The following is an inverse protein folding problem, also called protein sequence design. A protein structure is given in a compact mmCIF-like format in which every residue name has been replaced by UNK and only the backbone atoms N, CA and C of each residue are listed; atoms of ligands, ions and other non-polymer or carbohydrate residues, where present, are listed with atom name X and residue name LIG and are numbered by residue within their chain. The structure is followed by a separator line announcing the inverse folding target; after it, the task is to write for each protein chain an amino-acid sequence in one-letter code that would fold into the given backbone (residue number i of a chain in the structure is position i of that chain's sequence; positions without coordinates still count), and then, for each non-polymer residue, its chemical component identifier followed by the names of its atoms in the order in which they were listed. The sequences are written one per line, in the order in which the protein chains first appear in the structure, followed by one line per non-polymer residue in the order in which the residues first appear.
data_IF_856134131653
#
_entry.id   IF_856134131653
#
_cell.length_a   1.000
_cell.length_b   1.000
_cell.length_c   1.000
_cell.angle_alpha   90.00
_cell.angle_beta   90.00
_cell.angle_gamma   90.00
#
_symmetry.space_group_name_H-M   'P 1'
#
loop_
_entity.id
_entity.type
_entity.pdbx_description
1 polymer ?
#
# COMPACT_ATOMS: atom_id res chain seq x y z
N UNK A 1 10.96 10.42 -3.13
CA UNK A 1 9.88 9.86 -2.07
C UNK A 1 10.07 8.31 -2.63
N UNK A 2 10.14 7.77 -1.71
CA UNK A 2 10.32 5.59 -2.13
C UNK A 2 8.86 5.20 -1.75
N UNK A 3 8.23 4.97 -2.69
CA UNK A 3 7.36 4.24 -3.26
C UNK A 3 6.79 3.26 -2.07
N UNK A 4 7.98 2.18 -1.92
CA UNK A 4 8.02 1.37 -0.67
C UNK A 4 7.57 1.73 0.74
N UNK A 5 8.30 3.08 0.92
CA UNK A 5 8.00 3.82 2.14
C UNK A 5 6.39 4.35 1.70
N UNK A 6 5.98 5.17 1.11
CA UNK A 6 4.32 5.54 1.16
C UNK A 6 3.79 4.19 0.95
N UNK A 7 3.59 3.05 0.31
CA UNK A 7 2.87 1.76 1.23
C UNK A 7 3.06 1.23 2.21
N UNK A 8 4.05 1.24 3.28
CA UNK A 8 4.35 0.96 4.08
C UNK A 8 2.92 2.15 5.16
N UNK A 9 3.22 3.09 4.87
CA UNK A 9 3.02 4.56 5.88
C UNK A 9 1.17 4.44 5.28
N UNK A 10 0.98 4.00 4.46
CA UNK A 10 -0.37 3.52 3.53
C UNK A 10 -1.46 3.04 4.54
N UNK A 11 -0.34 1.26 4.90
CA UNK A 11 -0.73 0.71 6.09
C UNK A 11 -0.57 1.11 7.55
N UNK A 12 0.04 2.00 7.44
CA UNK A 12 -0.05 2.14 9.12
C UNK A 12 -1.22 3.66 9.64
N UNK A 13 -1.12 4.03 8.15
CA UNK A 13 -2.29 5.47 8.89
C UNK A 13 -4.25 5.14 8.79
N UNK A 14 -3.95 5.24 9.70
CA UNK A 14 -5.66 4.66 9.93
C UNK A 14 -6.01 6.28 10.47
N UNK A 15 -7.05 6.96 9.82
CA UNK A 15 -7.36 6.77 8.97
C UNK A 15 -6.06 6.99 7.40
N UNK A 16 -6.04 6.38 6.13
CA UNK A 16 -5.31 6.77 5.08
C UNK A 16 -5.39 8.12 4.23
N UNK A 17 -5.22 9.25 5.01
CA UNK A 17 -5.35 10.21 4.25
C UNK A 17 -3.82 10.83 4.06
N UNK A 18 -3.84 11.47 2.42
CA UNK A 18 -2.57 12.19 2.37
C UNK A 18 -1.81 13.02 3.17
N UNK A 19 -2.35 13.45 4.10
CA UNK A 19 -1.95 14.55 5.33
C UNK A 19 -1.61 13.25 6.35
N UNK A 20 -2.23 12.38 6.51
CA UNK A 20 -1.39 11.51 7.79
C UNK A 20 0.05 10.40 7.46
N UNK A 21 -0.51 10.40 5.73
CA UNK A 21 0.99 9.51 5.16
C UNK A 21 1.51 10.53 4.78
N UNK A 22 2.10 11.91 4.95
CA UNK A 22 3.10 12.90 4.93
C UNK A 22 3.11 13.37 6.05
N UNK A 23 2.79 13.39 7.29
CA UNK A 23 2.90 13.18 8.58
C UNK A 23 4.26 11.92 9.12
N UNK A 24 3.88 11.10 8.80
CA UNK A 24 4.36 9.71 8.73
C UNK A 24 5.75 9.43 8.11
N UNK A 25 5.72 9.75 6.81
CA UNK A 25 6.74 10.10 6.00
C UNK A 25 7.75 11.23 6.36
N UNK A 26 7.02 12.41 6.98
CA UNK A 26 7.93 13.87 7.25
C UNK A 26 8.05 14.83 6.11
N UNK A 27 7.49 14.49 5.04
CA UNK A 27 7.14 14.75 4.02
C UNK A 27 5.91 15.60 3.54
N UNK A 28 5.71 16.78 2.40
CA UNK A 28 4.53 17.75 2.17
C UNK A 28 3.10 16.83 1.73
N UNK A 29 2.24 17.01 2.03
CA UNK A 29 0.93 16.23 1.83
C UNK A 29 0.56 16.55 0.50
N UNK A 30 1.07 17.76 -0.15
CA UNK A 30 0.64 18.11 -2.10
C UNK A 30 1.42 17.35 -2.34
N UNK A 31 2.79 16.89 -2.03
CA UNK A 31 3.76 15.66 -2.85
C UNK A 31 3.55 14.37 -2.65
N UNK A 32 2.70 14.30 -1.19
CA UNK A 32 2.32 12.47 -0.82
C UNK A 32 1.01 12.91 -1.68
N UNK A 33 -0.30 13.62 -2.20
CA UNK A 33 -1.15 13.74 -2.98
C UNK A 33 -1.12 13.65 -4.37
N UNK A 34 0.05 13.96 -5.18
CA UNK A 34 0.75 13.85 -6.05
C UNK A 34 0.79 12.78 -6.78
N UNK A 35 1.82 11.95 -5.90
CA UNK A 35 1.75 10.81 -5.97
C UNK A 35 1.23 9.62 -5.36
N UNK A 36 -0.01 9.91 -4.60
CA UNK A 36 -0.46 8.72 -4.58
C UNK A 36 -1.95 8.62 -5.68
N UNK A 37 -1.86 9.98 -6.37
CA UNK A 37 -3.02 9.78 -7.91
C UNK A 37 -2.02 9.32 -8.71
N UNK A 38 -0.79 9.47 -8.92
CA UNK A 38 0.09 8.75 -9.99
C UNK A 38 -0.17 7.23 -9.83
N UNK A 39 0.31 6.67 -8.20
CA UNK A 39 0.09 5.29 -7.87
C UNK A 39 -1.33 4.71 -8.26
N UNK A 40 -2.73 5.62 -8.37
CA UNK A 40 -4.08 5.19 -8.52
C UNK A 40 -4.14 4.78 -10.16
N UNK A 41 -3.71 5.86 -10.97
CA UNK A 41 -3.13 5.71 -12.04
C UNK A 41 -2.54 4.41 -12.63
N UNK A 42 -1.97 4.08 -12.08
CA UNK A 42 -1.02 2.89 -11.74
C UNK A 42 -1.80 1.20 -11.57
N UNK A 43 -2.74 2.27 -10.81
CA UNK A 43 -3.82 0.58 -10.53
C UNK A 43 -3.09 0.13 -9.09
N UNK A 44 -1.90 0.59 -8.63
CA UNK A 44 -1.51 -0.02 -7.46
C UNK A 44 -2.09 0.47 -5.84
N UNK A 45 -2.88 1.78 -5.96
CA UNK A 45 -3.58 1.71 -4.34
C UNK A 45 -4.87 2.45 -5.06
N UNK A 46 -5.79 2.56 -4.51
CA UNK A 46 -7.03 2.67 -4.34
C UNK A 46 -7.86 3.92 -3.42
N UNK A 47 -8.39 5.38 -3.91
CA UNK A 47 -8.93 6.15 -2.94
C UNK A 47 -10.73 5.89 -2.83
N UNK A 48 -10.87 5.38 -1.44
CA UNK A 48 -12.08 5.54 -1.04
C UNK A 48 -12.85 6.37 -0.07
N UNK A 49 -13.92 5.83 0.58
CA UNK A 49 -14.14 6.69 1.33
C UNK A 49 -13.75 6.26 3.18
N UNK A 50 -12.83 5.40 3.09
CA UNK A 50 -11.93 5.19 4.34
C UNK A 50 -10.40 5.92 3.81
N UNK A 51 -10.60 6.73 3.20
CA UNK A 51 -8.92 6.83 2.80
C UNK A 51 -8.57 5.80 1.59
N UNK A 52 -7.08 6.30 1.38
CA UNK A 52 -5.79 5.68 0.65
C UNK A 52 -5.77 4.10 1.19
N UNK A 53 -5.74 3.16 0.03
CA UNK A 53 -5.47 1.58 0.34
C UNK A 53 -4.86 1.05 -1.07
N UNK A 54 -3.97 0.24 -0.50
CA UNK A 54 -2.94 -0.53 -1.67
C UNK A 54 -4.43 -1.30 -2.23
N UNK A 55 -3.86 -1.14 -3.43
CA UNK A 55 -4.64 -1.93 -4.42
C UNK A 55 -4.57 -3.32 -4.20
N UNK A 56 -5.07 -4.47 -4.26
CA UNK A 56 -5.09 -6.29 -3.77
C UNK A 56 -4.41 -6.39 -5.40
N UNK A 57 -2.59 -6.32 -5.33
CA UNK A 57 -2.03 -6.72 -6.34
C UNK A 57 -2.44 -7.95 -6.88
N UNK A 58 -2.50 -8.75 -7.80
CA UNK A 58 -3.22 -9.99 -8.37
C UNK A 58 -1.46 -10.94 -8.48
N UNK A 59 -0.23 -10.28 -8.21
CA UNK A 59 0.77 -10.82 -7.96
C UNK A 59 1.12 -11.14 -6.48
N UNK A 60 0.59 -10.12 -5.80
CA UNK A 60 1.28 -10.79 -4.20
C UNK A 60 0.18 -11.50 -3.52
N UNK A 61 -1.17 -12.04 -4.61
CA UNK A 61 -1.64 -13.32 -3.75
C UNK A 61 -0.87 -14.52 -3.90
N UNK A 62 -0.43 -14.56 -4.97
CA UNK A 62 0.24 -15.68 -5.81
C UNK A 62 1.47 -16.05 -5.10
N UNK A 63 2.32 -14.94 -4.13
CA UNK A 63 3.68 -14.77 -3.68
C UNK A 63 3.06 -15.41 -2.18
N UNK A 64 2.31 -14.83 -1.52
CA UNK A 64 1.51 -15.02 -0.57
C UNK A 64 0.98 -16.61 -0.23
N UNK A 65 0.32 -17.16 -1.41
CA UNK A 65 -0.92 -18.44 -1.70
C UNK A 65 0.45 -19.35 -1.92
N UNK A 66 2.00 -19.29 -2.42
CA UNK A 66 2.83 -20.24 -3.06
C UNK A 66 4.21 -20.33 -1.33
N UNK A 67 3.55 -19.01 -0.53
CA UNK A 67 4.51 -19.37 0.88
C UNK A 67 3.58 -20.34 1.68
N UNK A 68 2.55 -19.91 1.41
CA UNK A 68 1.53 -20.73 2.73
C UNK A 68 1.50 -22.09 2.25
N UNK A 69 1.34 -22.40 0.92
CA UNK A 69 1.32 -23.82 -0.16
C UNK A 69 2.27 -24.80 -0.08
N UNK A 70 3.84 -24.10 0.33
CA UNK A 70 4.99 -25.04 0.60
C UNK A 70 4.97 -24.92 1.81
N UNK A 71 4.39 -24.15 2.87
CA UNK A 71 4.53 -24.58 4.20
C UNK A 71 3.73 -25.86 5.00
N UNK A 72 2.52 -25.82 4.01
CA UNK A 72 1.47 -26.78 3.99
C UNK A 72 2.26 -28.24 3.93
N UNK A 73 2.98 -28.29 2.74
CA UNK A 73 3.86 -29.52 2.68
C UNK A 73 4.92 -30.14 2.91
N UNK A 74 5.37 -29.56 3.97
CA UNK A 74 6.08 -29.94 4.89
C UNK A 74 5.74 -30.63 6.10
N UNK A 75 4.57 -30.55 6.65
CA UNK A 75 3.95 -31.04 7.87
C UNK A 75 3.27 -31.96 7.48
N UNK A 76 3.17 -33.01 7.01
CA UNK A 76 2.73 -34.11 6.54
C UNK A 76 3.98 -35.34 6.31
#
# INVERSE_FOLDING_TARGET
MDDAALFDAIGEADPATAERIASLLGDDPDDVGERLAELESAGRVTHGEGGWRLARDPRLDSSVERMVDRLGRERR
#
